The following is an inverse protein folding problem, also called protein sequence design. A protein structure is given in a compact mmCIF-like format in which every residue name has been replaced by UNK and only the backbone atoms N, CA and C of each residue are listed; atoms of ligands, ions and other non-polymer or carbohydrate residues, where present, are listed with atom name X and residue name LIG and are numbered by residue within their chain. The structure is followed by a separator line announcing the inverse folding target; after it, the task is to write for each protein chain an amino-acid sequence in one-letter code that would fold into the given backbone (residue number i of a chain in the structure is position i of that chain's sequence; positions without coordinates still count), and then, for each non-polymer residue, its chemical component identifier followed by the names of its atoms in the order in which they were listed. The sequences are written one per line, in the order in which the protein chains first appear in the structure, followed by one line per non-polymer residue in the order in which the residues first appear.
data_IF_258347156904
#
_entry.id   IF_258347156904
#
_cell.length_a   1.000
_cell.length_b   1.000
_cell.length_c   1.000
_cell.angle_alpha   90.00
_cell.angle_beta   90.00
_cell.angle_gamma   90.00
#
_symmetry.space_group_name_H-M   'P 1'
#
loop_
_entity.id
_entity.type
_entity.pdbx_description
1 polymer ?
#
# COMPACT_ATOMS: atom_id res chain seq x y z
N UNK A 1 9.16 -8.80 3.37
CA UNK A 1 8.52 -8.91 3.67
C UNK A 1 8.72 -8.00 5.19
N UNK A 2 8.16 -7.52 5.89
CA UNK A 2 8.04 -6.91 6.82
C UNK A 2 8.20 -7.34 8.05
N UNK A 3 8.57 -7.30 8.89
CA UNK A 3 8.01 -8.34 10.36
C UNK A 3 7.30 -7.52 11.09
N UNK A 4 6.69 -6.55 10.86
CA UNK A 4 5.99 -6.22 11.79
C UNK A 4 3.86 -6.15 11.62
N UNK A 5 2.90 -6.37 12.62
CA UNK A 5 1.74 -5.88 11.75
C UNK A 5 1.52 -4.55 11.51
N UNK A 6 0.56 -4.37 10.28
CA UNK A 6 0.45 -3.41 9.89
C UNK A 6 -0.65 -2.45 10.95
N UNK A 7 -0.52 -1.15 10.60
CA UNK A 7 -1.86 0.00 11.54
C UNK A 7 -2.62 0.26 10.75
N UNK A 8 -3.41 0.69 11.22
CA UNK A 8 -4.73 0.81 10.30
C UNK A 8 -4.22 2.70 9.90
N UNK A 9 -3.24 3.18 10.52
CA UNK A 9 -2.27 4.38 9.74
C UNK A 9 -1.76 3.99 8.56
N UNK A 10 -1.28 2.87 8.32
CA UNK A 10 -0.37 2.59 7.51
C UNK A 10 -0.94 2.16 5.78
N UNK A 11 -2.87 2.07 6.20
CA UNK A 11 -3.65 1.98 4.90
C UNK A 11 -3.76 3.65 4.62
N UNK A 12 -4.43 4.00 6.03
CA UNK A 12 -4.64 5.48 5.70
C UNK A 12 -3.73 6.57 5.74
N UNK A 13 -2.80 6.22 5.20
CA UNK A 13 -1.37 6.84 5.02
C UNK A 13 -1.41 6.76 2.62
N UNK A 14 -1.72 5.62 2.60
CA UNK A 14 -1.95 5.10 1.35
C UNK A 14 -3.31 5.48 0.66
N UNK A 15 -4.11 5.60 1.10
CA UNK A 15 -5.57 6.23 0.44
C UNK A 15 -5.20 7.59 0.62
N UNK A 16 -5.02 8.55 1.47
CA UNK A 16 -4.30 9.96 1.85
C UNK A 16 -3.19 10.22 0.23
N UNK A 17 -2.61 9.26 0.34
CA UNK A 17 -1.59 9.53 -0.98
C UNK A 17 -2.14 9.34 -1.90
N UNK A 18 -2.95 8.12 -2.37
CA UNK A 18 -3.67 8.25 -3.89
C UNK A 18 -5.13 9.38 -3.70
N UNK A 19 -5.90 9.81 -2.65
CA UNK A 19 -6.82 11.03 -2.63
C UNK A 19 -6.03 12.14 -3.01
N UNK A 20 -4.77 12.65 -2.29
CA UNK A 20 -4.13 14.12 -2.31
C UNK A 20 -3.21 14.14 -3.80
N UNK A 21 -3.52 13.13 -4.79
CA UNK A 21 -2.77 13.02 -6.40
C UNK A 21 -1.41 13.42 -6.39
N UNK A 22 -1.06 12.28 -5.28
CA UNK A 22 0.37 12.02 -5.51
C UNK A 22 0.95 11.10 -6.51
N UNK A 23 -0.01 9.93 -6.75
CA UNK A 23 -0.27 9.08 -7.67
C UNK A 23 -0.92 9.57 -9.22
N UNK A 24 -0.38 10.66 -10.06
CA UNK A 24 -1.08 11.12 -10.90
C UNK A 24 -1.72 10.23 -12.29
N UNK A 25 -0.79 9.32 -12.32
CA UNK A 25 -0.42 8.86 -13.73
C UNK A 25 -1.04 7.21 -13.38
N UNK A 26 -1.27 6.61 -12.02
CA UNK A 26 -1.59 5.17 -11.67
C UNK A 26 -2.91 5.01 -11.81
N UNK A 27 -3.68 5.64 -12.58
CA UNK A 27 -5.11 5.13 -12.64
C UNK A 27 -5.59 3.31 -12.64
N UNK A 28 -6.37 2.84 -12.19
CA UNK A 28 -6.41 1.51 -12.57
C UNK A 28 -4.87 0.42 -12.27
N UNK A 29 -4.34 1.13 -11.23
CA UNK A 29 -3.20 0.15 -10.23
C UNK A 29 -3.90 -0.39 -9.01
N UNK A 30 -3.64 -1.97 -8.75
CA UNK A 30 -4.08 -2.26 -7.34
C UNK A 30 -2.78 -2.20 -6.58
N UNK A 31 -2.94 -0.88 -5.24
CA UNK A 31 -1.59 -0.81 -4.66
C UNK A 31 -1.88 -2.17 -3.58
N UNK A 32 -0.82 -3.00 -2.94
CA UNK A 32 -0.90 -3.83 -1.75
C UNK A 32 -0.63 -2.94 -0.49
N UNK A 33 -0.85 -2.95 0.42
CA UNK A 33 -0.47 -2.41 1.90
C UNK A 33 -0.52 -2.93 3.33
N UNK A 34 0.02 -4.30 2.46
CA UNK A 34 0.51 -5.77 3.37
C UNK A 34 1.95 -6.10 3.73
N UNK A 35 2.53 -5.20 4.12
CA UNK A 35 3.88 -5.52 4.18
C UNK A 35 4.81 -6.16 3.40
N UNK A 36 4.36 -6.64 2.17
CA UNK A 36 4.82 -7.66 1.08
C UNK A 36 4.27 -9.38 1.29
N UNK A 37 3.16 -9.26 1.95
CA UNK A 37 2.28 -10.65 2.02
C UNK A 37 1.89 -11.31 1.15
N UNK A 38 1.71 -10.25 -0.03
CA UNK A 38 1.22 -11.27 -0.66
C UNK A 38 2.39 -11.69 -1.45
N UNK A 39 3.94 -11.41 -1.89
CA UNK A 39 4.81 -11.83 -2.56
C UNK A 39 5.39 -13.22 -1.92
N UNK A 40 4.81 -14.10 -3.16
CA UNK A 40 5.53 -15.23 -2.87
C UNK A 40 7.08 -15.43 -3.31
N UNK A 41 7.56 -16.28 -1.89
CA UNK A 41 9.26 -16.33 -2.38
C UNK A 41 9.19 -17.82 -2.07
N UNK A 42 10.21 -18.45 -2.84
CA UNK A 42 11.02 -19.41 -2.65
C UNK A 42 11.61 -19.29 -1.63
#
# INVERSE_FOLDING_TARGET
PIRRWGQPDDVAKAVVAIADGALPFSTGEVINVDGGFHLRRL
#
